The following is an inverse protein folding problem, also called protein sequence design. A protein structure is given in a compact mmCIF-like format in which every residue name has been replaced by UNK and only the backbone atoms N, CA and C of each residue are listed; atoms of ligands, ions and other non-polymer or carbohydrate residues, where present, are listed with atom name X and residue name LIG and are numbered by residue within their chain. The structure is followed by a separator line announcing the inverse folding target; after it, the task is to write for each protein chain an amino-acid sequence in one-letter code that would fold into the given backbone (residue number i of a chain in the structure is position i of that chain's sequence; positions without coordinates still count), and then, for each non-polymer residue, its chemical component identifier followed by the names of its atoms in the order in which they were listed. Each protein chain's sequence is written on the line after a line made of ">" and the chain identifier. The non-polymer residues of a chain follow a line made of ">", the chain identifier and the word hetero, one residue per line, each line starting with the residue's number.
data_IF_282160696085
#
_entry.id   IF_282160696085
#
_cell.length_a   1.000
_cell.length_b   1.000
_cell.length_c   1.000
_cell.angle_alpha   90.00
_cell.angle_beta   90.00
_cell.angle_gamma   90.00
#
_symmetry.space_group_name_H-M   'P 1'
#
loop_
_entity.id
_entity.type
_entity.pdbx_description
1 polymer ?
#
# COMPACT_ATOMS: atom_id res chain seq x y z
N UNK A 1 1.91 29.04 -38.85
CA UNK A 1 3.24 27.71 -38.86
C UNK A 1 4.58 28.40 -38.04
N UNK A 2 4.76 29.39 -37.15
CA UNK A 2 5.16 29.51 -35.93
C UNK A 2 5.13 28.52 -34.10
N UNK A 3 4.08 27.97 -34.28
CA UNK A 3 3.84 26.76 -32.94
C UNK A 3 4.70 25.79 -32.83
N UNK A 4 4.88 25.33 -33.54
CA UNK A 4 5.59 24.27 -33.94
C UNK A 4 7.36 23.88 -33.46
N UNK A 5 7.86 24.74 -34.06
CA UNK A 5 8.99 24.94 -33.61
C UNK A 5 8.95 25.23 -32.30
N UNK A 6 8.85 25.89 -31.60
CA UNK A 6 8.93 26.35 -29.87
C UNK A 6 8.69 24.98 -29.10
N UNK A 7 7.65 24.24 -29.05
CA UNK A 7 7.04 22.83 -28.87
C UNK A 7 8.20 22.12 -29.13
N UNK A 8 8.83 21.29 -30.10
CA UNK A 8 9.76 20.95 -30.14
C UNK A 8 11.29 21.48 -29.72
N UNK A 9 11.18 22.50 -29.29
CA UNK A 9 12.57 22.93 -28.76
C UNK A 9 12.77 23.40 -27.35
N UNK A 10 11.25 22.82 -26.72
CA UNK A 10 11.22 23.27 -25.33
C UNK A 10 10.79 21.41 -24.66
N UNK A 11 10.32 20.34 -25.43
CA UNK A 11 10.64 18.93 -25.79
C UNK A 11 11.85 18.86 -25.54
N UNK A 12 13.03 19.10 -26.17
CA UNK A 12 14.48 19.06 -26.65
C UNK A 12 15.33 19.74 -25.52
N UNK A 13 14.99 20.63 -24.91
CA UNK A 13 15.44 21.17 -23.30
C UNK A 13 15.06 20.29 -22.32
N UNK A 14 13.37 20.03 -21.99
CA UNK A 14 13.44 19.09 -21.37
C UNK A 14 14.44 17.72 -20.85
N UNK A 15 14.64 17.21 -22.45
CA UNK A 15 15.05 15.69 -22.69
C UNK A 15 16.50 16.11 -21.96
N UNK A 16 17.36 16.96 -23.02
CA UNK A 16 18.85 17.53 -22.30
C UNK A 16 18.97 17.73 -20.88
N UNK A 17 17.71 18.04 -20.06
CA UNK A 17 17.75 18.52 -18.60
C UNK A 17 17.95 17.08 -18.06
N UNK A 18 16.67 16.30 -18.59
CA UNK A 18 16.65 15.25 -17.68
C UNK A 18 17.96 14.18 -17.71
N UNK A 19 18.51 14.26 -18.98
CA UNK A 19 19.91 13.39 -19.42
C UNK A 19 21.04 13.96 -18.76
N UNK A 20 20.93 15.48 -18.43
CA UNK A 20 21.99 16.02 -17.44
C UNK A 20 21.65 15.95 -16.21
N UNK A 21 20.83 16.02 -15.78
CA UNK A 21 20.66 16.00 -13.96
C UNK A 21 20.59 13.81 -13.80
N UNK A 22 21.04 12.97 -14.88
CA UNK A 22 21.13 11.63 -14.79
C UNK A 22 22.92 11.82 -14.65
N UNK A 23 23.49 12.97 -15.11
CA UNK A 23 24.80 12.59 -14.82
C UNK A 23 25.81 13.74 -14.11
N UNK A 24 24.81 14.74 -13.48
CA UNK A 24 25.20 15.56 -12.42
C UNK A 24 24.28 15.66 -11.46
N UNK A 25 25.50 15.56 -10.29
CA UNK A 25 25.10 15.58 -8.48
C UNK A 25 24.43 16.55 -8.29
N UNK A 26 23.63 17.54 -8.61
CA UNK A 26 22.49 18.48 -8.63
C UNK A 26 22.13 19.17 -9.80
N UNK A 27 20.75 20.08 -9.74
CA UNK A 27 20.11 20.92 -10.59
C UNK A 27 20.82 21.59 -11.10
N UNK A 28 21.92 22.64 -10.40
CA UNK A 28 22.05 23.50 -10.96
C UNK A 28 23.47 23.61 -11.81
N UNK A 29 24.24 22.45 -11.40
CA UNK A 29 25.06 21.40 -12.36
C UNK A 29 24.79 20.63 -13.53
N UNK A 30 23.70 20.30 -13.26
CA UNK A 30 22.95 20.05 -14.90
C UNK A 30 21.85 21.25 -15.84
N UNK A 31 21.46 22.39 -15.14
CA UNK A 31 21.56 23.48 -15.70
C UNK A 31 22.84 23.95 -16.68
N UNK A 32 24.00 24.11 -15.86
CA UNK A 32 24.96 24.65 -16.30
C UNK A 32 25.61 23.17 -17.69
N UNK A 33 25.53 22.51 -17.54
CA UNK A 33 25.78 21.33 -18.67
C UNK A 33 25.00 21.27 -20.13
N UNK A 34 23.59 22.09 -19.39
CA UNK A 34 22.82 22.50 -20.71
C UNK A 34 22.92 23.58 -21.31
N UNK A 35 23.34 24.48 -20.75
CA UNK A 35 23.78 25.69 -21.29
C UNK A 35 24.94 26.00 -21.91
N UNK A 36 26.11 24.97 -21.12
CA UNK A 36 27.36 24.89 -21.92
C UNK A 36 27.29 23.61 -23.30
N UNK A 37 26.15 23.27 -23.46
CA UNK A 37 25.91 22.19 -24.64
C UNK A 37 25.57 23.05 -25.70
N UNK A 38 24.74 23.82 -25.27
CA UNK A 38 23.94 25.02 -26.47
C UNK A 38 24.94 25.77 -26.49
N UNK A 39 26.39 26.46 -25.59
CA UNK A 39 27.06 27.28 -26.10
C UNK A 39 28.48 26.94 -26.95
N UNK A 40 28.42 25.33 -26.61
CA UNK A 40 29.60 24.90 -27.35
C UNK A 40 29.73 25.10 -28.58
N UNK A 41 31.01 25.19 -29.16
CA UNK A 41 31.66 25.02 -30.91
C UNK A 41 32.09 24.09 -31.35
N UNK A 42 31.84 22.66 -30.50
CA UNK A 42 33.21 21.68 -31.02
C UNK A 42 32.00 21.16 -32.54
N UNK A 43 33.59 20.83 -33.41
CA UNK A 43 33.11 20.27 -34.63
C UNK A 43 32.44 19.00 -34.92
N UNK A 44 31.34 19.26 -34.79
CA UNK A 44 30.66 17.90 -34.71
C UNK A 44 30.38 17.31 -36.28
N UNK A 45 30.00 16.35 -36.74
CA UNK A 45 29.84 15.65 -37.93
C UNK A 45 28.82 16.45 -38.50
N UNK A 46 28.87 16.72 -39.48
CA UNK A 46 27.63 17.74 -40.42
C UNK A 46 26.04 17.09 -40.37
N UNK A 47 26.82 15.22 -40.71
CA UNK A 47 25.65 14.17 -41.04
C UNK A 47 24.72 14.16 -39.76
N UNK A 48 24.92 14.74 -38.61
CA UNK A 48 23.96 14.71 -38.00
C UNK A 48 23.21 15.42 -37.53
N UNK A 49 21.91 14.99 -36.79
CA UNK A 49 20.70 16.07 -36.67
C UNK A 49 21.43 17.45 -35.56
N UNK A 50 20.69 18.30 -35.38
CA UNK A 50 20.66 19.39 -34.39
C UNK A 50 20.94 18.54 -33.16
N UNK A 51 19.77 17.99 -32.92
CA UNK A 51 19.29 17.12 -32.11
C UNK A 51 20.63 16.34 -31.47
N UNK A 52 21.21 15.19 -32.33
CA UNK A 52 22.41 14.65 -32.01
C UNK A 52 23.45 15.16 -32.04
N UNK A 53 23.65 16.28 -32.30
CA UNK A 53 25.10 17.61 -32.57
C UNK A 53 24.89 17.93 -30.80
N UNK A 54 23.45 18.43 -30.26
CA UNK A 54 23.51 18.88 -29.28
C UNK A 54 23.96 17.88 -27.71
N UNK A 55 23.31 16.66 -27.92
CA UNK A 55 23.36 15.19 -27.27
C UNK A 55 24.65 14.96 -27.46
N UNK A 56 25.50 14.86 -28.61
CA UNK A 56 27.26 13.95 -28.25
C UNK A 56 27.88 15.65 -27.60
N UNK A 57 27.07 16.74 -27.84
CA UNK A 57 28.09 17.52 -27.31
C UNK A 57 27.79 17.44 -25.62
N UNK A 58 26.74 17.24 -24.93
CA UNK A 58 26.16 17.13 -23.45
C UNK A 58 27.12 15.97 -23.44
N UNK A 59 27.50 14.52 -23.65
CA UNK A 59 28.12 13.71 -23.38
C UNK A 59 29.20 13.71 -23.63
N UNK A 60 30.00 14.72 -24.35
CA UNK A 60 31.36 15.07 -24.61
C UNK A 60 31.90 15.89 -23.14
N UNK A 61 30.76 17.05 -22.40
CA UNK A 61 31.30 18.12 -21.35
C UNK A 61 30.92 16.74 -20.38
N UNK A 62 29.81 15.85 -20.42
CA UNK A 62 29.80 15.35 -19.09
C UNK A 62 30.80 14.55 -18.72
N UNK A 63 31.80 13.63 -19.92
CA UNK A 63 32.72 13.38 -19.92
C UNK A 63 34.10 13.85 -19.18
N UNK A 64 33.60 15.57 -19.09
CA UNK A 64 35.04 16.46 -18.49
C UNK A 64 34.18 16.32 -17.30
N UNK A 65 33.12 15.93 -17.05
CA UNK A 65 32.75 16.15 -15.25
C UNK A 65 33.12 14.42 -15.06
N UNK A 66 34.08 14.24 -14.84
CA UNK A 66 33.80 13.43 -14.21
C UNK A 66 34.11 13.11 -12.60
N UNK A 67 32.73 12.91 -11.89
CA UNK A 67 32.52 13.31 -10.50
C UNK A 67 31.94 11.94 -10.36
N UNK A 68 33.15 11.50 -9.81
CA UNK A 68 32.79 10.07 -9.00
C UNK A 68 31.63 9.96 -8.19
N UNK A 69 30.32 9.10 -8.69
CA UNK A 69 29.44 8.72 -7.72
C UNK A 69 28.54 9.01 -7.36
N UNK A 70 28.62 10.63 -7.16
CA UNK A 70 27.23 11.38 -6.09
C UNK A 70 26.10 11.51 -7.14
N UNK A 71 26.40 11.37 -8.42
CA UNK A 71 24.90 11.78 -8.81
C UNK A 71 23.93 10.53 -9.32
N UNK A 72 25.00 9.09 -9.42
CA UNK A 72 24.31 7.66 -9.64
C UNK A 72 23.71 7.40 -8.03
N UNK A 73 24.42 8.34 -6.77
CA UNK A 73 23.91 7.88 -5.24
C UNK A 73 22.53 8.87 -5.25
N UNK A 74 22.71 9.73 -5.88
CA UNK A 74 21.50 10.65 -5.61
C UNK A 74 19.95 9.66 -6.49
N UNK A 75 20.28 9.42 -7.78
CA UNK A 75 19.58 8.76 -8.34
C UNK A 75 18.57 7.52 -7.56
N UNK A 76 19.79 6.63 -7.08
CA UNK A 76 19.78 5.54 -6.33
C UNK A 76 19.24 5.80 -5.29
N UNK A 77 19.40 6.91 -4.56
CA UNK A 77 19.02 6.91 -3.21
C UNK A 77 17.26 7.38 -3.60
N UNK A 78 17.11 8.01 -4.29
CA UNK A 78 15.64 8.63 -4.21
C UNK A 78 14.69 7.60 -4.84
N UNK A 79 15.79 6.63 -5.42
CA UNK A 79 14.63 5.24 -5.93
C UNK A 79 14.77 4.50 -5.02
N UNK A 80 15.68 3.86 -4.01
CA UNK A 80 15.52 3.22 -2.73
C UNK A 80 14.42 3.92 -1.74
N UNK A 81 14.85 4.88 -1.72
CA UNK A 81 13.52 5.67 -0.83
C UNK A 81 11.98 5.26 -1.12
N UNK A 82 11.90 5.71 -2.72
CA UNK A 82 10.75 5.04 -3.21
C UNK A 82 9.86 3.59 -3.40
N UNK A 83 11.12 2.47 -3.18
CA UNK A 83 10.95 1.16 -2.50
C UNK A 83 10.78 1.19 -1.37
N UNK A 84 10.99 1.73 -0.59
CA UNK A 84 10.60 1.62 0.94
C UNK A 84 9.73 1.99 1.54
N UNK A 85 8.99 3.53 0.49
CA UNK A 85 8.41 3.91 1.46
C UNK A 85 6.72 3.45 0.79
N UNK A 86 6.66 2.59 -0.29
CA UNK A 86 6.11 1.55 -0.86
C UNK A 86 5.39 0.04 0.19
N UNK A 87 7.04 -0.51 0.40
CA UNK A 87 6.81 -1.63 0.59
C UNK A 87 6.81 -1.58 2.00
N UNK A 88 7.49 -0.88 2.64
CA UNK A 88 7.84 -0.97 4.19
C UNK A 88 7.07 -0.89 5.45
N UNK A 89 5.40 -0.17 5.10
CA UNK A 89 4.56 -0.57 5.66
C UNK A 89 3.75 -1.55 6.02
N UNK A 90 3.85 -2.55 4.89
CA UNK A 90 3.29 -3.99 4.45
C UNK A 90 4.25 -4.94 5.71
N UNK A 91 5.85 -4.26 5.29
CA UNK A 91 6.82 -5.34 6.38
C UNK A 91 6.13 -4.54 8.14
N UNK A 92 6.09 -3.55 8.04
CA UNK A 92 5.98 -3.03 9.28
C UNK A 92 4.34 -3.81 10.08
N UNK A 93 3.68 -3.80 8.90
CA UNK A 93 2.09 -4.38 9.21
C UNK A 93 1.59 -5.64 9.94
N UNK A 94 3.03 -6.65 9.16
CA UNK A 94 3.25 -7.94 9.01
C UNK A 94 3.98 -8.68 10.49
N UNK A 95 4.58 -7.32 11.29
CA UNK A 95 4.86 -7.60 12.61
C UNK A 95 3.88 -8.18 13.70
N UNK A 96 4.11 -8.43 14.83
CA UNK A 96 3.26 -8.73 15.98
C UNK A 96 3.14 -7.08 16.77
N UNK A 97 2.16 -6.98 17.23
CA UNK A 97 2.32 -5.85 18.35
C UNK A 97 3.03 -5.29 19.14
N UNK A 98 4.01 -6.56 19.66
CA UNK A 98 4.57 -6.32 20.65
C UNK A 98 6.07 -5.84 19.79
N UNK A 99 6.33 -6.58 18.92
CA UNK A 99 7.53 -6.09 17.88
C UNK A 99 7.08 -4.46 17.22
N UNK A 100 6.19 -4.28 16.91
CA UNK A 100 5.56 -3.05 16.14
C UNK A 100 6.03 -2.12 17.41
N UNK A 101 5.31 -2.16 18.46
CA UNK A 101 5.56 -1.25 19.90
C UNK A 101 7.22 -1.38 20.02
N UNK A 102 7.62 -2.23 20.37
CA UNK A 102 9.42 -1.93 20.29
C UNK A 102 10.02 -1.30 19.55
N UNK A 103 9.56 -1.65 18.08
CA UNK A 103 10.48 -0.77 17.43
C UNK A 103 9.79 1.00 17.32
N UNK A 104 8.53 1.04 17.48
CA UNK A 104 8.13 2.56 17.43
C UNK A 104 8.55 3.28 18.79
N UNK A 105 8.76 2.37 19.79
CA UNK A 105 9.14 3.33 21.40
C UNK A 105 10.97 3.74 20.84
N UNK A 106 11.76 2.84 19.84
CA UNK A 106 12.91 2.48 20.16
C UNK A 106 13.69 3.62 18.86
N UNK A 107 12.83 3.74 18.16
CA UNK A 107 13.22 4.68 16.84
C UNK A 107 12.30 6.31 16.79
N UNK A 108 11.17 5.68 17.68
CA UNK A 108 10.89 7.64 17.39
C UNK A 108 10.44 8.20 18.89
N UNK A 109 10.83 7.58 20.03
CA UNK A 109 10.85 7.52 21.20
C UNK A 109 12.22 8.28 21.78
N UNK A 110 12.58 9.41 21.57
CA UNK A 110 13.66 10.07 22.40
C UNK A 110 14.26 9.54 23.93
N UNK A 111 13.55 8.45 24.02
CA UNK A 111 13.55 7.86 25.54
C UNK A 111 14.94 6.97 25.39
N UNK A 112 15.72 7.16 26.72
CA UNK A 112 16.55 5.95 27.31
C UNK A 112 16.67 4.71 27.17
N UNK A 113 16.84 3.84 26.53
CA UNK A 113 16.64 2.25 26.47
C UNK A 113 16.33 1.79 27.91
N UNK A 114 17.44 2.02 29.02
CA UNK A 114 16.72 1.89 30.53
C UNK A 114 15.41 2.11 30.96
N UNK A 115 14.98 3.36 30.69
CA UNK A 115 13.71 4.26 30.94
C UNK A 115 12.65 3.57 30.39
N UNK A 116 12.67 2.85 29.34
CA UNK A 116 11.45 2.20 28.48
C UNK A 116 11.38 0.48 28.76
N UNK A 117 12.76 0.13 29.18
CA UNK A 117 12.84 -1.26 29.60
C UNK A 117 12.33 -1.74 31.02
N UNK A 118 12.52 -0.21 32.38
CA UNK A 118 11.70 0.00 33.10
C UNK A 118 10.17 -0.18 33.22
N UNK A 119 9.71 0.45 31.68
CA UNK A 119 7.90 0.56 31.89
C UNK A 119 7.81 -0.65 31.38
N UNK A 120 8.41 -2.08 30.84
CA UNK A 120 8.26 -2.90 29.95
C UNK A 120 8.23 -4.26 30.96
N UNK A 121 8.65 -4.00 31.94
CA UNK A 121 8.87 -4.76 32.93
C UNK A 121 10.32 -6.10 32.36
N UNK A 122 10.97 -5.26 31.69
CA UNK A 122 12.12 -5.99 30.90
C UNK A 122 13.28 -5.64 31.66
N UNK A 123 14.30 -6.01 31.64
CA UNK A 123 15.59 -5.40 31.87
C UNK A 123 16.33 -5.15 30.48
N UNK A 124 17.71 -4.18 30.82
CA UNK A 124 18.03 -3.14 29.32
C UNK A 124 18.28 -4.23 28.51
N UNK A 125 19.35 -5.42 29.03
CA UNK A 125 19.65 -6.73 28.08
C UNK A 125 18.24 -7.63 26.96
N UNK A 126 17.50 -7.72 27.89
CA UNK A 126 15.76 -8.37 27.26
C UNK A 126 15.46 -7.52 26.32
N UNK A 127 15.56 -6.11 26.16
CA UNK A 127 14.62 -4.85 25.75
C UNK A 127 15.69 -5.27 24.10
N UNK A 128 17.14 -5.01 24.40
CA UNK A 128 17.90 -4.91 23.14
C UNK A 128 17.42 -6.26 22.54
N UNK A 129 17.77 -7.50 23.21
CA UNK A 129 17.97 -8.45 22.70
C UNK A 129 16.42 -8.42 21.62
N UNK A 130 15.52 -8.10 22.15
CA UNK A 130 14.09 -8.37 22.01
C UNK A 130 13.77 -7.06 20.95
N UNK A 131 15.17 -5.99 20.74
CA UNK A 131 14.53 -5.12 19.24
C UNK A 131 15.13 -5.08 18.32
N UNK A 132 16.65 -6.45 18.31
CA UNK A 132 17.79 -6.30 17.69
C UNK A 132 16.71 -8.10 16.68
N UNK A 133 16.25 -8.62 17.50
CA UNK A 133 15.37 -9.61 16.84
C UNK A 133 14.28 -9.35 15.80
N UNK A 134 13.61 -7.53 16.39
CA UNK A 134 12.03 -7.26 15.78
C UNK A 134 13.17 -6.39 14.65
N UNK A 135 14.37 -6.14 14.76
CA UNK A 135 14.48 -5.14 13.22
C UNK A 135 15.21 -6.28 12.82
N UNK A 136 15.78 -7.67 13.10
CA UNK A 136 15.92 -8.29 11.80
C UNK A 136 14.21 -9.07 11.28
N UNK A 137 13.90 -9.17 12.09
CA UNK A 137 12.71 -9.88 11.52
C UNK A 137 11.69 -8.58 10.48
N UNK A 138 11.55 -7.40 10.60
CA UNK A 138 10.99 -5.91 9.38
C UNK A 138 11.78 -6.35 8.29
N UNK A 139 13.08 -6.66 9.12
CA UNK A 139 14.27 -6.37 7.17
C UNK A 139 13.72 -7.38 6.40
N UNK A 140 13.98 -9.03 7.10
CA UNK A 140 12.92 -9.58 6.54
C UNK A 140 12.20 -9.61 5.75
N UNK A 141 10.82 -9.61 6.27
CA UNK A 141 9.53 -9.25 5.75
C UNK A 141 9.51 -8.10 4.96
N UNK A 142 10.45 -7.23 4.86
CA UNK A 142 10.72 -6.27 3.56
C UNK A 142 11.57 -6.92 2.67
N UNK A 143 12.51 -7.49 2.72
CA UNK A 143 13.21 -7.74 1.64
C UNK A 143 12.20 -9.02 0.69
N UNK A 144 11.46 -10.01 1.40
CA UNK A 144 10.81 -10.75 1.16
C UNK A 144 9.42 -10.31 0.51
N UNK A 145 9.01 -9.38 0.44
CA UNK A 145 8.17 -8.11 -0.32
C UNK A 145 8.92 -7.69 -1.65
N UNK A 146 9.87 -7.63 -1.50
CA UNK A 146 10.94 -7.11 -2.95
C UNK A 146 11.24 -8.45 -3.83
N UNK A 147 11.14 -7.48 -5.37
CA UNK A 147 11.31 -8.50 -6.60
C UNK A 147 12.98 -8.59 -6.12
N UNK A 148 13.64 -9.33 -7.01
CA UNK A 148 14.92 -9.97 -7.04
C UNK A 148 15.64 -8.68 -7.35
N UNK A 149 15.31 -7.81 -8.54
CA UNK A 149 16.61 -6.69 -8.68
C UNK A 149 15.82 -5.50 -8.35
N UNK A 150 14.89 -5.34 -7.08
CA UNK A 150 14.90 -4.30 -6.08
C UNK A 150 15.71 -4.84 -4.53
N UNK A 151 15.44 -5.92 -4.76
CA UNK A 151 16.18 -6.63 -3.47
C UNK A 151 18.05 -6.68 -3.47
N UNK A 152 18.32 -6.41 -5.16
CA UNK A 152 19.88 -6.23 -4.96
C UNK A 152 20.14 -4.63 -5.23
N UNK A 153 19.69 -3.59 -5.43
CA UNK A 153 19.48 -2.02 -5.19
C UNK A 153 19.39 -1.97 -3.44
N UNK A 154 18.46 -2.67 -2.91
CA UNK A 154 18.56 -1.83 -1.71
C UNK A 154 19.17 -2.89 -0.53
N UNK A 155 19.93 -4.22 -0.85
CA UNK A 155 21.33 -4.55 -0.04
C UNK A 155 22.46 -3.82 -0.38
N UNK A 156 22.84 -3.21 -1.44
CA UNK A 156 23.81 -1.97 -1.38
C UNK A 156 23.65 -0.75 -1.03
N UNK A 157 22.81 -0.61 0.13
CA UNK A 157 22.75 0.64 1.09
C UNK A 157 22.89 0.18 2.42
N UNK A 158 22.71 1.31 3.07
CA UNK A 158 23.41 1.03 4.60
C UNK A 158 21.85 0.72 5.27
N UNK A 159 21.59 -0.07 5.95
CA UNK A 159 20.35 -0.96 6.32
C UNK A 159 19.95 -0.12 7.52
N UNK A 160 21.50 0.45 8.44
CA UNK A 160 20.52 1.32 9.37
C UNK A 160 20.61 2.48 9.46
N UNK A 161 20.56 3.38 8.31
CA UNK A 161 20.84 4.43 8.02
C UNK A 161 18.98 4.92 7.53
N UNK A 162 18.29 4.25 6.70
CA UNK A 162 17.22 3.65 6.64
C UNK A 162 16.07 3.63 7.24
N UNK A 163 16.56 2.54 7.91
CA UNK A 163 15.00 1.76 8.84
C UNK A 163 14.67 2.81 9.44
N UNK A 164 15.45 3.73 10.53
CA UNK A 164 14.58 4.37 11.30
C UNK A 164 13.98 5.36 10.71
N UNK A 165 14.13 6.07 9.74
CA UNK A 165 13.76 7.05 8.97
C UNK A 165 12.48 6.35 8.34
N UNK A 166 12.66 5.07 7.56
CA UNK A 166 11.47 4.16 7.49
C UNK A 166 10.39 3.79 8.08
N UNK A 167 10.67 3.26 9.83
CA UNK A 167 9.43 3.17 10.98
C UNK A 167 8.84 4.63 10.86
N UNK A 168 9.76 5.98 11.31
CA UNK A 168 9.26 7.24 11.62
C UNK A 168 7.72 7.52 10.35
N UNK A 169 8.19 7.57 9.35
CA UNK A 169 7.45 7.96 8.21
C UNK A 169 6.49 7.09 7.59
N UNK A 170 6.29 5.77 8.40
CA UNK A 170 5.18 4.60 8.20
C UNK A 170 4.32 4.73 9.17
N UNK A 171 4.58 5.09 10.55
CA UNK A 171 4.31 5.13 11.85
C UNK A 171 3.49 7.36 11.76
N UNK A 172 3.95 7.92 11.17
CA UNK A 172 3.27 9.49 10.53
C UNK A 172 2.22 9.10 9.46
N UNK A 173 2.39 7.88 8.55
CA UNK A 173 1.44 7.78 8.11
C UNK A 173 0.43 6.73 8.13
N UNK A 174 0.73 5.81 8.96
CA UNK A 174 -0.13 4.96 9.49
C UNK A 174 -1.36 5.55 10.39
N UNK A 175 -0.58 6.32 11.66
CA UNK A 175 -1.43 6.59 13.33
C UNK A 175 -1.68 8.03 12.72
N UNK A 176 -2.74 8.61 13.07
CA UNK A 176 -3.20 10.01 12.95
C UNK A 176 -2.49 10.78 14.28
N UNK A 177 -2.24 11.43 14.04
CA UNK A 177 -1.50 12.69 14.92
C UNK A 177 -2.73 13.11 16.16
N UNK A 178 -1.68 13.25 17.12
CA UNK A 178 -2.54 13.55 18.48
C UNK A 178 -3.31 14.90 18.58
N UNK A 179 -4.91 15.01 18.63
CA UNK A 179 -5.52 15.91 18.06
C UNK A 179 -5.47 17.13 19.32
N UNK A 180 -4.64 18.43 18.79
CA UNK A 180 -4.58 19.28 19.38
C UNK A 180 -5.37 19.72 20.77
N UNK A 181 -6.49 19.01 20.49
CA UNK A 181 -7.37 19.52 21.91
C UNK A 181 -6.34 18.27 23.21
N UNK A 182 -5.85 17.67 22.65
CA UNK A 182 -4.96 16.79 24.11
C UNK A 182 -3.91 16.91 24.26
N UNK A 183 -3.38 17.91 22.75
CA UNK A 183 -2.24 18.92 23.57
C UNK A 183 -2.38 20.31 24.68
N UNK A 184 -3.62 20.48 24.20
CA UNK A 184 -3.74 21.37 25.07
C UNK A 184 -3.86 21.12 26.36
N UNK A 185 -5.01 20.08 26.51
CA UNK A 185 -5.14 18.80 28.19
C UNK A 185 -4.62 19.04 28.47
N UNK A 186 -3.27 18.52 28.37
CA UNK A 186 -2.05 17.78 28.72
C UNK A 186 -1.17 19.16 29.27
N UNK A 187 -1.11 20.44 28.19
CA UNK A 187 -0.32 21.08 28.39
C UNK A 187 -0.31 22.18 29.33
N UNK A 188 -2.35 22.48 29.78
CA UNK A 188 -3.26 22.69 30.67
C UNK A 188 -3.30 21.88 32.03
N UNK A 189 -3.17 20.86 32.38
CA UNK A 189 -2.83 20.01 33.13
C UNK A 189 -1.57 20.09 34.19
N UNK A 190 -0.45 20.08 33.22
CA UNK A 190 0.69 20.08 33.19
C UNK A 190 1.34 21.83 34.20
N UNK A 191 0.56 22.76 33.51
CA UNK A 191 0.41 24.06 33.93
C UNK A 191 -0.39 24.22 35.27
N UNK A 192 -1.24 23.75 35.69
CA UNK A 192 -2.27 23.58 36.59
C UNK A 192 -1.03 22.30 38.10
N UNK A 193 -0.38 21.41 37.19
CA UNK A 193 0.14 20.95 38.31
C UNK A 193 0.96 21.87 38.39
N UNK A 194 1.72 22.45 38.11
CA UNK A 194 2.95 23.38 38.36
C UNK A 194 2.72 24.66 39.38
N UNK A 195 1.28 25.14 38.76
CA UNK A 195 0.34 26.32 39.76
C UNK A 195 0.40 26.20 41.07
N UNK A 196 -0.11 24.80 41.12
CA UNK A 196 -0.58 24.29 42.39
C UNK A 196 0.72 23.66 43.23
N UNK A 197 2.19 23.64 42.59
CA UNK A 197 2.91 23.91 43.69
C UNK A 197 3.45 24.77 43.66
N UNK A 198 3.19 26.32 43.42
CA UNK A 198 4.04 27.46 44.01
C UNK A 198 2.71 28.19 45.33
N UNK A 199 1.48 27.05 45.45
CA UNK A 199 0.73 28.02 46.81
C UNK A 199 0.74 26.56 47.88
N UNK A 200 1.93 26.12 48.17
CA UNK A 200 1.24 25.61 49.76
C UNK A 200 2.94 25.04 49.90
N UNK A 201 3.26 26.25 50.91
CA UNK A 201 4.53 26.23 52.10
C UNK A 201 3.95 26.59 53.51
N UNK A 202 3.26 25.35 54.40
CA UNK A 202 4.04 25.39 55.62
C UNK A 202 4.80 24.79 56.01
N UNK A 203 6.00 24.82 56.66
CA UNK A 203 6.80 24.41 57.24
C UNK A 203 6.43 23.27 58.43
N UNK A 204 6.68 22.11 58.18
CA UNK A 204 7.28 21.06 59.49
C UNK A 204 7.58 20.37 58.94
N UNK A 205 8.49 19.65 59.90
CA UNK A 205 9.61 18.30 59.55
C UNK A 205 8.82 16.95 60.14
N UNK A 206 8.99 16.08 59.38
CA UNK A 206 8.69 14.64 59.36
C UNK A 206 9.27 14.03 58.50
N UNK A 207 10.48 13.13 59.28
CA UNK A 207 10.47 12.02 58.31
C UNK A 207 10.25 10.82 57.37
N UNK A 208 10.48 10.56 56.64
CA UNK A 208 10.06 8.98 55.70
C UNK A 208 9.35 9.25 54.60
N UNK A 209 9.19 8.27 53.90
CA UNK A 209 8.58 7.56 53.00
C UNK A 209 7.34 7.87 52.32
N UNK A 210 6.74 9.04 51.08
CA UNK A 210 6.55 9.12 50.40
C UNK A 210 6.38 9.52 48.75
N UNK A 211 7.09 8.52 48.12
CA UNK A 211 7.53 8.88 46.78
C UNK A 211 6.56 7.72 45.76
N UNK A 212 6.01 6.94 46.70
CA UNK A 212 5.31 5.71 46.32
C UNK A 212 3.51 6.52 45.83
N UNK A 213 2.93 7.57 45.77
CA UNK A 213 1.72 7.89 45.37
C UNK A 213 1.26 8.73 44.30
N UNK A 214 2.15 9.24 43.67
CA UNK A 214 2.14 10.27 42.27
C UNK A 214 2.07 8.85 41.12
N UNK A 215 2.45 8.12 41.33
CA UNK A 215 2.65 6.67 40.27
C UNK A 215 1.20 5.97 40.00
N UNK A 216 0.63 5.76 40.91
CA UNK A 216 -0.89 5.41 41.29
C UNK A 216 -1.88 5.66 41.07
N UNK A 217 -1.81 7.14 40.39
CA UNK A 217 -2.99 7.99 39.97
C UNK A 217 -2.31 7.68 38.49
N UNK A 218 -1.59 7.80 38.08
CA UNK A 218 -0.97 7.94 36.74
C UNK A 218 -1.43 6.33 36.03
N UNK A 219 -1.22 5.35 36.66
CA UNK A 219 -0.98 3.86 36.41
C UNK A 219 -2.81 3.79 36.74
N UNK A 220 -3.44 4.37 37.76
CA UNK A 220 -4.96 3.86 36.96
C UNK A 220 -5.54 4.66 36.21
N UNK A 221 -5.24 6.00 35.60
CA UNK A 221 -5.62 6.54 34.33
C UNK A 221 -5.36 5.45 33.01
N UNK A 222 -3.81 5.23 33.04
CA UNK A 222 -2.93 4.28 31.85
C UNK A 222 -3.95 3.25 31.90
N UNK A 223 -4.08 2.30 32.78
CA UNK A 223 -5.32 1.10 33.03
C UNK A 223 -6.57 1.61 33.07
N UNK A 224 -7.16 2.23 32.96
CA UNK A 224 -8.37 2.61 32.39
C UNK A 224 -8.29 3.27 31.10
N UNK A 225 -7.06 4.09 30.54
CA UNK A 225 -7.11 4.08 29.15
C UNK A 225 -7.24 2.55 28.32
N UNK A 226 -5.52 1.56 29.36
CA UNK A 226 -6.04 0.27 28.40
C UNK A 226 -7.01 -0.32 28.88
N UNK A 227 -8.01 -0.07 29.51
CA UNK A 227 -9.42 -0.56 29.45
C UNK A 227 -10.10 -0.34 28.63
N UNK A 228 -10.45 1.09 28.49
CA UNK A 228 -11.17 1.36 27.23
C UNK A 228 -10.81 1.64 25.95
N UNK A 229 -9.71 1.28 25.78
CA UNK A 229 -9.24 0.94 24.13
C UNK A 229 -8.95 -1.08 24.50
N UNK A 230 -8.64 -1.70 25.01
CA UNK A 230 -8.73 -2.77 25.05
C UNK A 230 -10.58 -3.53 25.01
N UNK A 231 -11.67 -2.49 25.13
CA UNK A 231 -12.88 -2.45 25.34
C UNK A 231 -13.33 -2.15 23.80
N UNK A 232 -12.42 -1.06 23.22
CA UNK A 232 -12.26 -1.11 21.82
C UNK A 232 -11.99 -1.76 20.87
N UNK A 233 -11.15 -2.59 21.22
CA UNK A 233 -10.63 -3.39 20.37
C UNK A 233 -10.56 -5.23 20.90
N UNK A 234 -11.12 -5.48 21.84
CA UNK A 234 -11.43 -6.89 22.17
C UNK A 234 -12.98 -6.85 22.72
N UNK A 235 -13.69 -6.07 22.04
CA UNK A 235 -15.22 -6.80 21.80
C UNK A 235 -15.06 -8.03 21.36
N UNK A 236 -16.51 -8.72 21.96
CA UNK A 236 -16.70 -10.15 21.23
C UNK A 236 -17.24 -9.39 19.78
N UNK A 237 -16.80 -10.10 18.59
CA UNK A 237 -17.33 -9.92 17.53
C UNK A 237 -18.75 -9.39 17.53
N UNK A 238 -19.26 -8.58 18.09
CA UNK A 238 -20.45 -7.69 17.58
C UNK A 238 -19.70 -7.44 16.23
N UNK A 239 -21.21 -8.12 15.27
CA UNK A 239 -21.63 -8.00 13.98
C UNK A 239 -22.22 -6.77 14.60
N UNK A 240 -21.42 -5.63 14.39
CA UNK A 240 -21.23 -4.32 14.05
C UNK A 240 -21.40 -4.64 11.89
N UNK A 241 -22.74 -4.22 11.78
CA UNK A 241 -22.92 -4.42 10.30
C UNK A 241 -22.26 -3.57 9.79
N UNK A 242 -21.14 -3.95 9.24
CA UNK A 242 -20.29 -3.77 8.33
C UNK A 242 -20.60 -4.66 7.18
N UNK A 243 -21.16 -3.99 6.12
CA UNK A 243 -21.82 -4.71 4.91
C UNK A 243 -20.74 -5.04 4.28
N UNK A 244 -20.60 -6.74 4.09
CA UNK A 244 -19.35 -7.60 3.59
C UNK A 244 -19.65 -7.72 2.49
N UNK A 245 -18.68 -7.15 1.35
CA UNK A 245 -19.18 -7.21 0.31
C UNK A 245 -19.74 -8.69 -0.40
N UNK A 246 -18.68 -9.89 0.39
CA UNK A 246 -18.66 -11.06 -0.42
C UNK A 246 -20.44 -11.85 0.48
N UNK A 247 -21.11 -11.82 1.60
CA UNK A 247 -22.17 -11.67 1.94
C UNK A 247 -23.28 -11.63 1.10
N UNK A 248 -23.24 -9.94 1.35
CA UNK A 248 -23.79 -9.41 -0.23
C UNK A 248 -24.31 -9.65 -1.24
N UNK A 249 -22.80 -10.30 -1.66
CA UNK A 249 -22.84 -10.84 -3.59
C UNK A 249 -23.32 -12.49 -2.94
N UNK A 250 -23.36 -13.10 -2.75
CA UNK A 250 -23.51 -14.63 -2.66
C UNK A 250 -25.41 -14.14 -2.11
N UNK A 251 -25.81 -13.45 -1.24
CA UNK A 251 -27.17 -13.15 -1.09
C UNK A 251 -27.93 -12.54 -2.70
N UNK A 252 -26.89 -12.37 -3.45
CA UNK A 252 -27.32 -10.94 -4.73
C UNK A 252 -27.45 -12.60 -5.77
N UNK A 253 -26.66 -13.14 -5.37
CA UNK A 253 -26.33 -14.75 -6.76
C UNK A 253 -27.76 -15.29 -7.56
N UNK A 254 -28.27 -15.51 -6.97
CA UNK A 254 -29.45 -16.67 -6.70
C UNK A 254 -30.76 -15.70 -7.44
N UNK A 255 -30.64 -13.92 -7.34
CA UNK A 255 -31.39 -13.39 -7.86
C UNK A 255 -31.32 -12.62 -9.29
N UNK A 256 -30.11 -12.99 -9.72
CA UNK A 256 -29.15 -12.26 -11.02
C UNK A 256 -29.75 -13.05 -12.13
N UNK A 257 -30.51 -12.13 -13.16
CA UNK A 257 -30.78 -12.48 -14.60
C UNK A 257 -30.41 -11.66 -15.64
N UNK A 258 -29.57 -12.69 -16.51
CA UNK A 258 -29.13 -11.78 -17.32
C UNK A 258 -29.88 -10.38 -18.57
N UNK A 259 -29.45 -9.68 -18.54
CA UNK A 259 -30.69 -8.65 -19.54
C UNK A 259 -29.52 -8.39 -20.68
N UNK A 260 -28.37 -8.49 -20.89
CA UNK A 260 -27.92 -9.56 -22.06
C UNK A 260 -27.87 -11.04 -22.55
N UNK A 261 -29.01 -11.36 -22.86
CA UNK A 261 -28.97 -13.02 -23.25
C UNK A 261 -28.08 -13.24 -24.57
N UNK A 262 -26.87 -13.09 -24.43
CA UNK A 262 -25.98 -13.61 -25.60
C UNK A 262 -24.86 -14.59 -24.74
N UNK A 263 -24.23 -16.10 -25.62
CA UNK A 263 -22.90 -16.89 -25.05
C UNK A 263 -22.02 -15.81 -25.54
N UNK A 264 -21.89 -15.12 -26.90
CA UNK A 264 -20.80 -14.47 -27.08
C UNK A 264 -19.67 -13.55 -26.30
N UNK A 265 -18.74 -13.45 -26.04
CA UNK A 265 -18.03 -12.94 -25.26
C UNK A 265 -17.61 -11.33 -25.32
N UNK A 266 -17.42 -11.53 -26.62
CA UNK A 266 -16.93 -9.77 -27.06
C UNK A 266 -18.64 -9.08 -27.16
N UNK A 267 -19.46 -9.29 -27.21
CA UNK A 267 -20.70 -9.15 -27.05
C UNK A 267 -21.14 -8.97 -25.69
N UNK A 268 -20.82 -9.37 -24.64
CA UNK A 268 -20.92 -9.64 -23.54
C UNK A 268 -19.98 -8.33 -22.69
N UNK A 269 -18.54 -8.06 -23.24
CA UNK A 269 -17.41 -7.49 -22.56
C UNK A 269 -18.23 -5.99 -23.13
N UNK A 270 -18.76 -5.75 -24.77
CA UNK A 270 -19.15 -4.61 -25.30
C UNK A 270 -20.44 -3.93 -24.55
N UNK A 271 -21.36 -4.87 -24.03
CA UNK A 271 -22.46 -4.33 -23.20
C UNK A 271 -22.27 -3.89 -21.52
N UNK A 272 -20.92 -4.71 -21.27
CA UNK A 272 -20.43 -3.79 -20.54
C UNK A 272 -19.55 -2.46 -20.13
N UNK A 273 -18.69 -2.37 -21.14
CA UNK A 273 -18.54 -1.61 -21.19
C UNK A 273 -19.18 -0.36 -21.87
N UNK A 274 -20.42 -0.48 -22.65
CA UNK A 274 -21.14 0.49 -22.65
C UNK A 274 -22.05 1.10 -21.31
N UNK A 275 -22.25 0.00 -20.67
CA UNK A 275 -23.10 0.28 -19.26
C UNK A 275 -22.54 1.13 -18.39
N UNK A 276 -21.36 0.77 -18.09
CA UNK A 276 -20.16 0.79 -17.10
C UNK A 276 -18.93 1.85 -17.59
N UNK A 277 -19.07 2.33 -18.59
CA UNK A 277 -18.03 2.98 -19.18
C UNK A 277 -16.41 2.06 -18.89
N UNK A 278 -16.72 1.25 -18.37
CA UNK A 278 -15.37 0.08 -18.39
C UNK A 278 -14.96 -0.86 -19.04
N UNK A 279 -13.92 -1.53 -19.42
CA UNK A 279 -13.46 -2.37 -20.00
C UNK A 279 -13.24 -3.75 -19.03
N UNK A 280 -13.90 -4.71 -19.33
CA UNK A 280 -13.47 -6.41 -18.49
C UNK A 280 -13.24 -7.01 -19.60
N UNK A 281 -12.41 -8.52 -19.07
CA UNK A 281 -12.32 -9.39 -19.80
C UNK A 281 -13.77 -10.55 -19.36
N UNK A 282 -14.33 -11.20 -20.14
CA UNK A 282 -14.88 -12.57 -19.96
C UNK A 282 -13.81 -13.57 -19.48
N UNK A 283 -14.26 -14.41 -18.28
CA UNK A 283 -13.38 -14.99 -17.97
C UNK A 283 -14.04 -16.68 -18.80
N UNK A 284 -13.26 -17.90 -19.30
CA UNK A 284 -13.64 -18.68 -19.89
C UNK A 284 -13.24 -19.58 -19.17
N UNK A 285 -14.87 -20.63 -18.83
CA UNK A 285 -14.39 -21.66 -18.54
C UNK A 285 -15.17 -23.01 -19.00
N UNK A 286 -13.96 -24.17 -18.82
CA UNK A 286 -14.26 -25.69 -19.52
C UNK A 286 -15.42 -25.78 -18.72
N UNK A 287 -16.24 -26.61 -19.86
CA UNK A 287 -17.33 -27.18 -19.04
C UNK A 287 -18.34 -26.01 -18.71
N UNK A 288 -18.70 -24.74 -19.30
CA UNK A 288 -19.33 -23.76 -18.83
C UNK A 288 -19.36 -23.15 -19.77
N UNK A 289 -20.94 -22.65 -20.10
CA UNK A 289 -21.77 -21.64 -21.04
C UNK A 289 -22.55 -20.44 -20.60
N UNK A 290 -21.58 -19.67 -21.40
CA UNK A 290 -22.03 -17.86 -21.08
C UNK A 290 -23.59 -17.99 -21.72
N UNK A 291 -24.29 -17.62 -20.17
CA UNK A 291 -25.99 -17.14 -20.68
C UNK A 291 -26.17 -15.98 -20.77
N UNK A 292 -25.16 -14.72 -20.35
CA UNK A 292 -25.58 -13.91 -20.32
C UNK A 292 -24.22 -12.57 -19.70
N UNK A 293 -25.13 -11.59 -19.56
CA UNK A 293 -24.44 -10.44 -18.44
C UNK A 293 -25.48 -9.61 -18.17
N UNK A 294 -25.14 -8.92 -16.93
CA UNK A 294 -26.52 -7.73 -16.50
C UNK A 294 -25.21 -7.13 -15.92
N UNK A 295 -25.91 -5.96 -15.08
CA UNK A 295 -25.37 -5.00 -13.92
C UNK A 295 -26.14 -4.94 -12.82
N UNK A 296 -25.69 -5.30 -11.96
CA UNK A 296 -26.69 -5.87 -10.86
C UNK A 296 -26.04 -4.84 -9.47
N UNK A 297 -27.15 -4.12 -9.10
CA UNK A 297 -27.34 -3.14 -8.07
C UNK A 297 -26.94 -3.59 -6.39
N UNK A 298 -25.61 -4.22 -6.30
CA UNK A 298 -25.23 -4.93 -5.02
C UNK A 298 -25.60 -3.89 -3.67
N UNK A 299 -25.41 -2.75 -3.77
CA UNK A 299 -25.73 -1.66 -3.03
C UNK A 299 -26.12 -0.84 -3.32
N UNK A 300 -27.41 0.67 -2.73
CA UNK A 300 -27.84 1.53 -3.23
C UNK A 300 -26.72 2.42 -4.11
N UNK A 301 -25.32 1.97 -3.76
CA UNK A 301 -24.14 2.97 -4.47
C UNK A 301 -23.25 2.22 -5.04
N UNK A 302 -23.26 1.12 -5.17
CA UNK A 302 -22.56 0.30 -6.16
C UNK A 302 -23.39 -1.01 -7.11
N UNK A 303 -22.89 -0.52 -8.13
CA UNK A 303 -23.56 -1.38 -9.44
C UNK A 303 -22.42 -2.26 -10.37
N UNK A 304 -22.61 -3.48 -10.57
CA UNK A 304 -21.52 -4.04 -10.76
C UNK A 304 -21.76 -4.98 -12.06
N UNK A 305 -20.88 -5.22 -13.03
CA UNK A 305 -20.96 -5.75 -13.82
C UNK A 305 -21.52 -7.46 -13.15
N UNK A 306 -22.15 -8.63 -13.91
CA UNK A 306 -22.63 -9.54 -13.27
C UNK A 306 -22.40 -10.69 -14.34
N UNK A 307 -21.36 -11.67 -14.67
CA UNK A 307 -21.83 -12.80 -15.75
C UNK A 307 -22.57 -14.14 -15.43
N UNK A 308 -23.19 -14.51 -15.93
CA UNK A 308 -23.55 -15.72 -16.01
C UNK A 308 -23.72 -16.95 -16.29
N UNK A 309 -23.44 -18.28 -15.53
CA UNK A 309 -22.86 -19.21 -16.88
C UNK A 309 -23.81 -20.01 -16.12
N UNK A 310 -24.07 -21.04 -17.08
CA UNK A 310 -24.93 -22.69 -17.00
C UNK A 310 -23.36 -23.28 -17.00
N UNK A 311 -23.39 -24.29 -16.04
CA UNK A 311 -22.29 -24.96 -15.53
C UNK A 311 -22.75 -26.39 -15.75
N UNK A 312 -21.93 -27.42 -17.10
CA UNK A 312 -22.87 -28.43 -17.33
C UNK A 312 -21.54 -29.55 -16.63
N UNK A 313 -20.50 -29.42 -15.52
CA UNK A 313 -19.41 -30.08 -15.13
C UNK A 313 -20.98 -31.12 -13.85
N UNK A 314 -21.75 -30.52 -13.51
CA UNK A 314 -22.61 -31.08 -13.21
C UNK A 314 -23.73 -31.44 -13.42
N UNK A 315 -24.36 -32.76 -12.99
CA UNK A 315 -25.96 -33.47 -13.73
C UNK A 315 -27.16 -33.21 -12.40
N UNK A 316 -27.74 -32.30 -12.28
CA UNK A 316 -28.22 -31.31 -13.25
C UNK A 316 -27.14 -29.97 -13.38
N UNK A 317 -27.25 -29.46 -14.55
CA UNK A 317 -26.52 -28.26 -14.73
C UNK A 317 -26.68 -26.99 -14.02
N UNK A 318 -25.48 -26.73 -13.39
CA UNK A 318 -25.26 -25.78 -12.07
C UNK A 318 -25.86 -24.44 -12.55
N UNK A 319 -25.90 -23.18 -11.42
CA UNK A 319 -25.73 -21.95 -12.02
C UNK A 319 -24.52 -21.46 -11.44
N UNK A 320 -23.73 -20.90 -12.59
CA UNK A 320 -22.52 -19.95 -11.65
C UNK A 320 -22.94 -18.70 -12.24
N UNK A 321 -22.51 -17.68 -11.20
CA UNK A 321 -22.76 -16.51 -11.25
C UNK A 321 -21.45 -15.55 -11.14
N UNK A 322 -20.78 -14.85 -11.40
CA UNK A 322 -19.34 -14.18 -11.50
C UNK A 322 -19.95 -12.55 -11.57
N UNK A 323 -19.36 -11.79 -10.70
CA UNK A 323 -19.19 -10.54 -10.19
C UNK A 323 -18.59 -10.22 -10.37
N UNK A 324 -18.00 -8.91 -11.16
CA UNK A 324 -16.28 -7.84 -11.57
C UNK A 324 -16.59 -6.99 -10.62
N UNK A 325 -15.80 -6.60 -10.04
CA UNK A 325 -15.21 -6.12 -8.72
C UNK A 325 -13.98 -4.80 -9.43
N UNK A 326 -13.73 -3.64 -9.03
CA UNK A 326 -12.73 -3.08 -9.10
C UNK A 326 -12.05 -2.26 -7.80
N UNK A 327 -10.98 -2.45 -7.97
CA UNK A 327 -10.35 -1.79 -6.41
C UNK A 327 -11.25 -0.25 -6.56
N UNK A 328 -10.79 0.52 -7.29
CA UNK A 328 -11.82 1.89 -7.16
C UNK A 328 -12.93 1.71 -6.49
N UNK A 329 -13.96 0.55 -7.01
CA UNK A 329 -15.53 0.68 -6.06
C UNK A 329 -15.18 0.34 -4.71
N UNK A 330 -13.97 -0.70 -4.37
CA UNK A 330 -13.96 -0.99 -2.86
C UNK A 330 -13.12 0.30 -1.91
N UNK A 331 -12.70 1.51 -2.43
CA UNK A 331 -11.67 2.04 -2.12
C UNK A 331 -12.19 3.57 -1.34
N UNK A 332 -13.50 4.15 -1.70
CA UNK A 332 -14.09 5.30 -1.60
C UNK A 332 -14.31 5.84 -0.20
N UNK A 333 -15.17 5.21 0.87
CA UNK A 333 -15.94 5.50 1.73
C UNK A 333 -15.43 4.59 2.87
N UNK A 334 -15.22 5.49 4.14
CA UNK A 334 -15.55 4.19 5.44
C UNK A 334 -16.80 3.62 5.69
N UNK A 335 -17.62 3.77 4.87
CA UNK A 335 -18.87 3.11 5.20
C UNK A 335 -19.20 2.12 4.18
N UNK A 336 -18.53 2.21 2.92
CA UNK A 336 -19.03 1.38 1.68
C UNK A 336 -18.60 -0.24 2.03
N UNK A 337 -19.82 -1.48 1.47
CA UNK A 337 -19.12 -2.61 1.21
C UNK A 337 -17.69 -3.07 1.18
N UNK A 338 -17.30 -3.95 2.11
CA UNK A 338 -15.68 -4.17 2.25
C UNK A 338 -15.62 -5.69 1.54
N UNK A 339 -14.37 -5.75 1.76
CA UNK A 339 -13.51 -7.25 0.81
C UNK A 339 -12.79 -7.66 2.27
N UNK A 340 -12.71 -8.37 2.78
CA UNK A 340 -11.73 -8.76 3.62
C UNK A 340 -10.46 -8.26 3.51
N UNK A 341 -9.56 -8.03 4.40
CA UNK A 341 -8.40 -7.14 3.76
C UNK A 341 -6.90 -8.90 3.87
N UNK A 342 -7.78 -9.86 4.28
CA UNK A 342 -7.15 -11.04 3.83
C UNK A 342 -7.00 -11.86 2.59
N UNK A 343 -8.69 -11.56 2.24
CA UNK A 343 -8.63 -11.84 0.43
C UNK A 343 -7.81 -10.67 -0.15
N UNK A 344 -7.84 -9.86 -0.25
CA UNK A 344 -7.46 -8.63 -1.19
C UNK A 344 -5.82 -8.82 -0.74
N UNK A 345 -5.21 -9.42 0.20
CA UNK A 345 -3.82 -9.72 0.34
C UNK A 345 -3.31 -11.40 -0.39
N UNK A 346 -4.64 -12.48 -0.70
CA UNK A 346 -4.32 -13.26 -0.98
C UNK A 346 -4.11 -13.37 -2.47
N UNK A 347 -4.42 -12.45 -3.15
CA UNK A 347 -5.06 -11.64 -4.39
C UNK A 347 -3.69 -11.15 -4.95
N UNK A 348 -2.90 -10.99 -3.88
CA UNK A 348 -1.62 -10.06 -4.37
C UNK A 348 -0.63 -10.47 -5.84
N UNK A 349 -0.86 -11.55 -6.59
CA UNK A 349 -0.38 -12.29 -7.94
C UNK A 349 -1.51 -12.02 -8.45
N UNK A 350 -1.41 -11.85 -9.80
CA UNK A 350 -2.00 -11.95 -11.09
C UNK A 350 -2.70 -13.28 -11.28
N UNK A 351 -4.01 -13.79 -11.40
CA UNK A 351 -4.58 -15.07 -11.55
C UNK A 351 -4.01 -16.15 -10.73
N UNK A 352 -4.20 -15.80 -9.06
CA UNK A 352 -4.26 -16.43 -8.06
C UNK A 352 -5.98 -16.99 -7.52
N UNK A 353 -6.52 -17.42 -7.41
CA UNK A 353 -7.59 -18.27 -7.00
C UNK A 353 -7.48 -18.35 -5.38
N UNK A 354 -8.53 -18.16 -4.55
CA UNK A 354 -8.69 -17.72 -3.10
C UNK A 354 -10.14 -17.83 -2.81
N UNK A 355 -10.42 -19.19 -2.40
CA UNK A 355 -11.43 -19.25 -1.37
C UNK A 355 -11.82 -18.61 -0.32
N UNK A 356 -13.13 -18.16 -0.73
CA UNK A 356 -13.91 -17.31 0.96
C UNK A 356 -15.18 -17.88 0.84
N UNK A 357 -15.41 -17.78 2.86
CA UNK A 357 -16.61 -17.85 2.87
C UNK A 357 -17.64 -16.84 3.29
N UNK A 358 -18.73 -16.81 2.96
CA UNK A 358 -19.87 -15.89 3.02
C UNK A 358 -21.01 -16.38 3.48
N UNK A 359 -21.38 -16.29 4.68
CA UNK A 359 -22.69 -16.86 5.33
C UNK A 359 -22.09 -18.55 5.58
N UNK A 360 -23.03 -19.32 4.56
CA UNK A 360 -23.17 -20.88 4.24
C UNK A 360 -22.49 -20.94 2.88
N UNK A 361 -21.82 -20.02 2.08
CA UNK A 361 -21.40 -20.43 0.68
C UNK A 361 -20.36 -19.89 0.80
N UNK A 362 -19.60 -20.98 0.12
CA UNK A 362 -17.83 -20.57 -0.34
C UNK A 362 -18.15 -20.23 -1.74
N UNK A 363 -17.09 -19.10 -2.15
CA UNK A 363 -17.07 -18.36 -2.97
C UNK A 363 -15.66 -18.11 -3.42
N UNK A 364 -15.13 -18.49 -4.89
CA UNK A 364 -14.44 -18.10 -5.55
C UNK A 364 -14.03 -17.03 -5.82
N UNK A 365 -12.92 -16.41 -5.68
CA UNK A 365 -12.27 -15.23 -5.62
C UNK A 365 -11.04 -15.03 -6.14
N UNK A 366 -10.85 -14.74 -7.37
CA UNK A 366 -9.78 -14.13 -8.02
C UNK A 366 -9.25 -12.80 -8.88
N UNK A 367 -8.40 -12.17 -9.22
CA UNK A 367 -8.06 -11.31 -10.14
C UNK A 367 -7.03 -11.15 -11.17
N UNK A 368 -7.69 -10.31 -11.90
CA UNK A 368 -7.00 -10.33 -13.22
C UNK A 368 -6.80 -9.34 -13.85
N UNK A 369 -5.50 -8.94 -14.17
CA UNK A 369 -5.29 -7.34 -14.21
C UNK A 369 -5.99 -6.37 -13.11
N UNK A 370 -6.95 -5.76 -13.29
CA UNK A 370 -7.30 -4.45 -12.25
C UNK A 370 -9.02 -5.07 -11.76
N UNK A 371 -9.25 -5.83 -12.44
CA UNK A 371 -10.58 -6.41 -11.66
C UNK A 371 -10.53 -7.46 -10.98
N UNK A 372 -11.46 -7.71 -10.35
CA UNK A 372 -11.37 -9.06 -9.23
C UNK A 372 -13.15 -9.40 -9.19
N UNK A 373 -12.86 -10.38 -9.53
CA UNK A 373 -13.68 -11.42 -9.98
C UNK A 373 -14.12 -12.49 -8.86
N UNK A 374 -15.32 -12.69 -8.57
CA UNK A 374 -16.18 -13.09 -7.07
C UNK A 374 -16.87 -14.39 -8.20
N UNK A 375 -16.84 -15.34 -7.68
CA UNK A 375 -17.75 -16.64 -8.25
C UNK A 375 -18.76 -17.47 -7.60
N UNK A 376 -20.18 -17.04 -7.35
CA UNK A 376 -20.96 -18.02 -6.11
C UNK A 376 -21.74 -19.34 -7.13
N UNK A 377 -21.48 -19.95 -6.63
CA UNK A 377 -22.14 -21.37 -7.19
C UNK A 377 -22.31 -22.57 -6.66
N UNK A 378 -23.08 -23.29 -6.72
CA UNK A 378 -22.34 -25.27 -6.10
C UNK A 378 -21.26 -25.50 -6.55
N UNK A 379 -20.00 -25.48 -7.81
CA UNK A 379 -19.45 -25.27 -8.41
C UNK A 379 -18.21 -24.30 -8.33
N UNK A 380 -18.28 -23.24 -7.77
CA UNK A 380 -17.94 -22.30 -7.56
C UNK A 380 -16.63 -22.45 -6.36
N UNK A 381 -15.85 -23.17 -6.31
CA UNK A 381 -14.51 -24.00 -5.70
C UNK A 381 -13.77 -23.72 -6.52
N UNK A 382 -12.13 -22.85 -5.58
CA UNK A 382 -10.81 -22.66 -6.52
C UNK A 382 -10.80 -24.01 -7.10
N UNK A 383 -10.64 -24.93 -6.38
CA UNK A 383 -9.80 -26.09 -7.11
C UNK A 383 -10.83 -26.18 -8.66
N UNK A 384 -12.21 -26.36 -8.21
CA UNK A 384 -12.80 -26.61 -9.84
C UNK A 384 -12.94 -25.26 -10.82
N UNK A 385 -12.66 -24.17 -10.31
CA UNK A 385 -12.42 -23.10 -11.34
C UNK A 385 -11.42 -22.79 -11.86
N UNK A 386 -10.16 -22.92 -10.89
CA UNK A 386 -8.87 -22.76 -11.70
C UNK A 386 -8.14 -23.93 -12.39
N UNK A 387 -8.73 -25.16 -12.42
CA UNK A 387 -8.42 -26.30 -13.05
C UNK A 387 -9.42 -26.16 -14.26
N UNK A 388 -10.34 -25.52 -14.47
CA UNK A 388 -11.26 -25.03 -15.81
C UNK A 388 -10.83 -23.75 -16.59
N UNK A 389 -10.09 -22.85 -15.64
CA UNK A 389 -10.11 -21.63 -16.62
C UNK A 389 -9.40 -21.13 -17.06
N UNK A 390 -9.50 -21.08 -18.65
CA UNK A 390 -8.28 -20.41 -19.97
C UNK A 390 -7.78 -19.20 -19.47
N UNK A 391 -7.61 -18.74 -17.96
CA UNK A 391 -7.22 -17.53 -18.35
C UNK A 391 -5.37 -17.27 -18.93
N UNK A 392 -5.33 -17.29 -19.89
CA UNK A 392 -4.23 -17.16 -20.99
C UNK A 392 -3.65 -15.71 -20.53
N UNK A 393 -1.98 -15.85 -20.08
CA UNK A 393 -1.42 -15.32 -20.38
C UNK A 393 -1.59 -14.21 -21.25
N UNK A 394 -1.83 -12.84 -21.60
CA UNK A 394 -1.90 -12.33 -22.40
C UNK A 394 -0.68 -11.89 -23.57
N UNK A 395 0.51 -12.85 -22.77
CA UNK A 395 1.77 -12.69 -23.86
C UNK A 395 2.23 -13.91 -24.67
N UNK A 396 0.80 -14.08 -25.61
CA UNK A 396 0.27 -14.84 -27.03
C UNK A 396 0.86 -14.02 -27.87
N UNK A 397 1.97 -13.92 -28.44
CA UNK A 397 2.00 -13.23 -30.50
C UNK A 397 1.14 -12.84 -30.95
N UNK A 398 1.40 -11.63 -30.87
CA UNK A 398 0.26 -11.12 -32.11
C UNK A 398 1.64 -9.60 -33.48
#
# INVERSE_FOLDING_TARGET
>A
MNGSKNSESEETIDLLFRIASLVSEDGESAEELVANAYGSFEPVPEYLSEHSKTLRRLLSSSAAFDSDGEAHSAIRTGFVQRIVDRNFPLAFAALTTDEQLLLLIHHTGGVRTGDVAGVLDLTPDEFATRIDAASTRIVELFLESLTSTERGIVLDHDQDEWIGGAIRRTVDRLLPAAPESLHRQITDRRQDQVASTTQDSPTRSHRGSQIRRTAAALTVLVAVLFASLWWLFSGPSDRTTELDLLELTADTAPAVRPDLKSSDEDVAEAFVSERTDRQIVVPRFTDTILLGASIEQVTPRLAVPVLSYSDNATSPPANLTVFVYSYQMLGTDRSGPRIASAILRALGDEVTFTEAIAGEDTLAVWRYRTDIYVAVGTTATVSSLESRTDLQSPLGSR
#
